data_IF_428466921575
#
_entry.id   IF_428466921575
#
_cell.length_a   1.000
_cell.length_b   1.000
_cell.length_c   1.000
_cell.angle_alpha   90.00
_cell.angle_beta   90.00
_cell.angle_gamma   90.00
#
_symmetry.space_group_name_H-M   'P 1'
#
loop_
_entity.id
_entity.type
_entity.pdbx_description
1 polymer ?
#
# COMPACT_ATOMS: atom_id res chain seq x y z
N UNK A 1 34.60 -4.67 4.78
CA UNK A 1 33.86 -5.17 5.95
C UNK A 1 32.33 -4.64 6.29
N UNK A 2 31.82 -5.17 5.01
CA UNK A 2 30.12 -4.60 4.51
C UNK A 2 29.08 -5.63 4.76
N UNK A 3 29.17 -6.53 5.46
CA UNK A 3 28.40 -8.16 4.73
C UNK A 3 27.77 -9.19 6.27
N UNK A 4 27.88 -8.35 7.47
CA UNK A 4 27.21 -9.00 8.56
C UNK A 4 26.04 -8.16 8.74
N UNK A 5 25.50 -6.98 8.47
CA UNK A 5 24.40 -6.51 9.13
C UNK A 5 23.35 -6.36 8.45
N UNK A 6 23.49 -6.32 6.71
CA UNK A 6 22.47 -6.18 5.84
C UNK A 6 21.47 -7.05 5.35
N UNK A 7 21.64 -8.61 5.99
CA UNK A 7 20.49 -9.73 5.56
C UNK A 7 19.24 -9.45 6.85
N UNK A 8 19.25 -9.49 8.16
CA UNK A 8 19.08 -9.23 9.55
C UNK A 8 18.27 -8.01 9.53
N UNK A 9 18.46 -6.44 8.86
CA UNK A 9 17.95 -5.54 9.13
C UNK A 9 16.95 -5.51 8.01
N UNK A 10 16.87 -6.20 7.15
CA UNK A 10 16.02 -6.32 5.58
C UNK A 10 15.31 -7.24 6.15
N UNK A 11 15.26 -8.40 6.91
CA UNK A 11 14.51 -9.59 7.44
C UNK A 11 13.30 -8.95 8.46
N UNK A 12 13.98 -8.24 9.56
CA UNK A 12 13.62 -7.61 10.31
C UNK A 12 12.30 -6.82 9.87
N UNK A 13 12.99 -5.40 8.89
CA UNK A 13 11.97 -4.48 8.28
C UNK A 13 10.54 -5.24 7.53
N UNK A 14 10.91 -6.36 6.89
CA UNK A 14 9.58 -7.43 6.21
C UNK A 14 9.30 -8.15 7.17
N UNK A 15 9.60 -8.39 8.61
CA UNK A 15 8.47 -9.01 9.20
C UNK A 15 8.14 -8.05 9.89
N UNK A 16 8.24 -6.93 10.30
CA UNK A 16 7.62 -5.82 11.10
C UNK A 16 6.89 -4.74 10.20
N UNK A 17 6.33 -5.08 8.33
CA UNK A 17 5.96 -4.69 7.69
C UNK A 17 4.59 -5.73 7.50
N UNK A 18 5.08 -7.06 7.68
CA UNK A 18 3.93 -8.42 7.66
C UNK A 18 3.36 -7.89 8.96
N UNK A 19 4.13 -7.69 10.19
CA UNK A 19 3.26 -7.66 11.46
C UNK A 19 1.95 -6.48 11.54
N UNK A 20 2.70 -5.13 10.97
CA UNK A 20 2.41 -4.05 10.81
C UNK A 20 1.06 -3.74 10.23
N UNK A 21 1.09 -4.47 8.96
CA UNK A 21 -0.13 -4.38 7.87
C UNK A 21 -1.20 -5.77 8.22
N UNK A 22 -0.78 -6.51 8.72
CA UNK A 22 -1.65 -7.60 9.71
C UNK A 22 -2.45 -6.87 10.94
N UNK A 23 -2.11 -6.14 11.79
CA UNK A 23 -2.82 -5.37 12.61
C UNK A 23 -3.27 -4.56 11.89
N UNK A 24 -2.96 -3.74 11.26
CA UNK A 24 -3.88 -2.51 10.72
C UNK A 24 -5.48 -3.30 9.71
N UNK A 25 -4.88 -4.60 9.05
CA UNK A 25 -6.40 -4.77 8.64
C UNK A 25 -7.46 -5.24 9.86
N UNK A 26 -7.12 -6.35 10.77
CA UNK A 26 -7.70 -6.14 11.86
C UNK A 26 -8.31 -5.19 12.88
N UNK A 27 -7.45 -3.95 13.43
CA UNK A 27 -7.98 -2.83 13.73
C UNK A 27 -9.07 -2.16 12.75
N UNK A 28 -8.75 -1.94 11.70
CA UNK A 28 -10.35 -1.21 10.54
C UNK A 28 -11.00 -2.19 10.73
N UNK A 29 -11.12 -4.01 10.43
CA UNK A 29 -12.43 -4.96 10.39
C UNK A 29 -13.03 -4.27 11.85
N UNK A 30 -12.06 -4.52 12.99
CA UNK A 30 -12.75 -4.03 14.13
C UNK A 30 -13.01 -2.53 14.55
N UNK A 31 -13.00 -1.90 14.24
CA UNK A 31 -13.56 -0.64 13.97
C UNK A 31 -15.07 -0.46 13.27
N UNK A 32 -14.49 -1.29 12.12
CA UNK A 32 -16.27 -1.19 11.22
C UNK A 32 -16.81 -2.26 12.18
N UNK A 33 -16.70 -2.99 12.30
CA UNK A 33 -17.65 -4.40 13.17
C UNK A 33 -18.04 -3.19 14.31
N UNK A 34 -17.75 -2.80 15.23
CA UNK A 34 -18.08 -2.03 16.10
C UNK A 34 -19.19 -0.57 15.29
N UNK A 35 -18.72 0.08 14.71
CA UNK A 35 -19.77 1.11 13.97
C UNK A 35 -20.56 0.52 13.14
N UNK A 36 -20.49 -0.40 12.56
CA UNK A 36 -22.25 -0.91 12.22
C UNK A 36 -22.63 -2.01 13.51
N UNK A 37 -22.53 -2.10 14.46
CA UNK A 37 -23.11 -2.70 15.64
C UNK A 37 -23.68 -1.21 16.24
N UNK A 38 -23.11 -0.55 16.58
CA UNK A 38 -23.42 1.04 17.26
C UNK A 38 -24.22 1.83 16.59
N UNK A 39 -24.50 1.67 15.18
CA UNK A 39 -25.14 2.56 14.14
C UNK A 39 -24.27 4.49 13.94
N UNK A 40 -23.05 4.06 14.58
CA UNK A 40 -22.48 5.33 14.97
C UNK A 40 -22.25 5.90 13.42
N UNK A 41 -22.03 7.58 13.55
CA UNK A 41 -21.17 7.76 12.37
C UNK A 41 -19.88 7.47 11.78
N UNK A 42 -19.53 7.09 10.65
CA UNK A 42 -18.56 6.74 10.41
C UNK A 42 -17.24 7.52 10.17
N UNK A 43 -15.95 7.27 10.66
CA UNK A 43 -15.01 8.43 10.84
C UNK A 43 -14.75 8.81 9.01
N UNK A 44 -13.91 9.63 8.92
CA UNK A 44 -13.42 10.58 7.25
C UNK A 44 -12.11 9.68 6.94
N UNK A 45 -12.34 8.94 6.07
CA UNK A 45 -11.31 8.62 5.39
C UNK A 45 -10.11 9.26 5.04
N UNK A 46 -10.47 10.18 4.69
CA UNK A 46 -9.69 10.95 3.75
C UNK A 46 -8.80 11.91 4.65
N UNK A 47 -9.61 12.06 6.15
CA UNK A 47 -8.71 12.67 7.34
C UNK A 47 -8.40 11.99 8.16
N UNK A 48 -8.52 10.37 8.26
CA UNK A 48 -7.33 9.73 8.59
C UNK A 48 -6.07 9.40 7.69
N UNK A 49 -5.79 9.30 6.33
CA UNK A 49 -4.68 9.53 5.44
C UNK A 49 -4.20 10.49 5.66
N UNK A 50 -4.73 11.70 5.41
CA UNK A 50 -4.08 13.04 5.65
C UNK A 50 -3.56 12.93 6.78
N UNK A 51 -3.84 12.89 8.27
CA UNK A 51 -3.45 12.73 9.33
C UNK A 51 -2.29 11.67 9.62
N UNK A 52 -2.32 10.96 9.35
CA UNK A 52 -1.26 9.44 8.55
C UNK A 52 -0.09 10.15 7.98
N UNK A 53 -0.52 11.46 6.91
CA UNK A 53 0.86 11.98 5.86
C UNK A 53 1.35 12.88 7.19
N UNK A 54 0.88 13.62 7.74
CA UNK A 54 1.19 14.60 8.48
C UNK A 54 2.34 13.86 9.63
N UNK A 55 1.53 12.92 10.40
CA UNK A 55 2.47 12.22 11.37
C UNK A 55 3.55 11.29 10.42
N UNK A 56 3.73 10.45 9.84
CA UNK A 56 4.52 10.05 8.48
C UNK A 56 5.51 11.25 8.41
N UNK A 57 5.10 12.71 7.51
CA UNK A 57 6.49 13.32 7.85
C UNK A 57 7.09 13.80 8.99
N UNK A 58 6.47 13.79 10.13
CA UNK A 58 6.96 14.80 11.31
C UNK A 58 7.92 13.37 12.20
N UNK A 59 7.60 11.82 12.34
CA UNK A 59 8.22 10.92 12.09
C UNK A 59 9.67 10.84 11.27
N UNK A 60 9.34 11.42 9.97
CA UNK A 60 10.29 11.40 9.22
C UNK A 60 11.44 12.28 9.32
N UNK A 61 11.29 13.67 9.76
CA UNK A 61 11.94 14.66 9.74
C UNK A 61 12.37 14.51 11.32
N UNK A 62 12.19 14.08 12.58
CA UNK A 62 12.59 12.86 13.37
C UNK A 62 13.92 12.50 13.55
N UNK A 63 13.16 11.19 12.60
CA UNK A 63 14.67 10.12 12.42
C UNK A 63 15.31 10.76 11.26
N UNK A 64 15.31 11.81 10.51
CA UNK A 64 16.52 12.21 10.08
C UNK A 64 17.10 12.82 10.88
N UNK A 65 16.79 14.19 11.53
CA UNK A 65 17.41 14.92 12.53
C UNK A 65 17.99 14.18 13.63
N UNK A 66 17.51 12.55 14.53
CA UNK A 66 18.14 11.51 14.78
C UNK A 66 19.79 11.04 14.35
N UNK A 67 19.25 10.95 13.18
CA UNK A 67 20.52 10.05 11.82
C UNK A 67 21.81 11.46 12.30
N UNK A 68 21.42 12.49 11.57
CA UNK A 68 22.22 13.68 11.80
C UNK A 68 22.81 13.69 13.17
N UNK A 69 22.28 13.42 14.20
CA UNK A 69 22.81 13.89 15.56
C UNK A 69 23.63 12.56 16.27
N UNK A 70 23.35 11.34 15.85
CA UNK A 70 24.13 10.61 15.76
C UNK A 70 25.09 10.11 15.01
N UNK A 71 25.51 10.91 13.91
CA UNK A 71 26.88 10.89 12.87
C UNK A 71 27.63 12.34 13.79
N UNK A 72 27.24 13.23 14.12
CA UNK A 72 27.94 14.52 14.81
C UNK A 72 28.26 14.03 16.11
N UNK A 73 27.98 12.86 17.23
CA UNK A 73 28.41 12.28 17.99
C UNK A 73 29.75 11.11 17.63
N UNK A 74 29.68 10.86 16.86
CA UNK A 74 30.63 9.45 16.08
C UNK A 74 31.69 10.84 15.18
N UNK A 75 31.66 11.86 14.51
CA UNK A 75 32.20 11.98 14.60
C UNK A 75 33.40 13.26 15.14
N UNK A 76 33.00 13.67 15.84
CA UNK A 76 33.60 13.91 17.20
C UNK A 76 35.27 13.51 17.63
N UNK A 77 34.81 12.06 17.32
CA UNK A 77 35.78 11.22 17.42
C UNK A 77 37.27 10.86 16.64
N UNK A 78 36.52 11.17 15.03
CA UNK A 78 37.52 10.28 14.22
C UNK A 78 37.97 11.81 13.33
N UNK A 79 38.04 12.56 13.34
CA UNK A 79 38.12 13.91 12.71
C UNK A 79 39.03 13.74 11.64
N UNK A 80 40.04 12.56 11.29
CA UNK A 80 41.41 12.86 10.05
C UNK A 80 41.34 12.09 9.00
N UNK A 81 39.92 11.08 8.98
CA UNK A 81 40.18 9.94 7.81
C UNK A 81 39.34 9.88 6.88
N UNK A 82 37.95 11.04 6.37
CA UNK A 82 36.98 11.34 5.64
C UNK A 82 36.73 12.03 4.87
N UNK A 83 37.38 12.07 3.70
CA UNK A 83 37.36 13.56 2.61
C UNK A 83 36.24 13.03 1.16
N UNK A 84 35.19 12.79 2.05
CA UNK A 84 34.34 12.24 1.04
C UNK A 84 32.69 13.37 1.88
N UNK A 85 32.41 14.28 1.95
CA UNK A 85 31.49 15.23 2.74
C UNK A 85 30.77 16.21 1.75
N UNK A 86 30.50 15.95 0.90
CA UNK A 86 29.33 17.34 -0.04
C UNK A 86 28.12 17.08 0.08
N UNK A 87 27.85 16.70 1.68
CA UNK A 87 26.51 16.81 2.19
C UNK A 87 26.31 16.79 3.77
N UNK A 88 27.10 17.30 4.21
CA UNK A 88 27.15 18.02 6.01
C UNK A 88 27.42 18.54 6.46
N UNK A 89 26.10 19.06 6.93
CA UNK A 89 25.65 20.00 7.61
C UNK A 89 25.52 20.20 9.23
N UNK A 90 27.00 20.58 9.50
CA UNK A 90 27.04 20.01 11.05
C UNK A 90 26.21 20.65 12.18
N UNK A 91 25.12 21.40 11.84
CA UNK A 91 23.88 21.99 12.65
C UNK A 91 22.35 21.73 12.02
N UNK A 92 21.93 21.04 12.23
CA UNK A 92 20.51 21.17 11.42
C UNK A 92 19.63 22.55 11.62
N UNK A 93 20.16 23.34 11.24
CA UNK A 93 19.46 24.85 11.04
C UNK A 93 18.17 24.40 10.22
N UNK A 94 16.61 25.38 10.26
CA UNK A 94 15.97 25.16 9.26
C UNK A 94 16.14 25.58 7.79
N UNK A 95 17.15 26.29 7.74
CA UNK A 95 17.96 26.92 6.12
C UNK A 95 18.55 25.30 5.96
N UNK A 96 19.45 24.91 6.00
CA UNK A 96 20.05 23.82 5.80
C UNK A 96 19.46 22.60 5.70
N UNK A 97 18.08 22.24 5.89
CA UNK A 97 16.77 21.31 5.62
C UNK A 97 16.14 21.97 4.58
N UNK A 98 15.56 23.25 4.25
CA UNK A 98 15.16 23.29 2.89
C UNK A 98 16.34 23.38 2.16
N UNK A 99 17.37 23.42 2.29
CA UNK A 99 18.57 23.41 1.04
C UNK A 99 18.88 22.06 1.19
N UNK A 100 18.55 21.07 1.63
CA UNK A 100 18.36 19.51 1.93
C UNK A 100 16.98 19.25 1.08
N UNK A 101 16.34 19.53 1.18
CA UNK A 101 14.75 19.13 0.51
C UNK A 101 14.70 19.06 -0.36
N UNK A 102 14.60 20.93 -0.72
CA UNK A 102 14.71 21.15 -2.29
C UNK A 102 16.06 22.18 -2.89
N UNK A 103 17.11 22.23 -2.79
CA UNK A 103 18.24 22.36 -3.04
C UNK A 103 18.36 21.57 -4.55
N UNK A 104 19.45 22.36 -5.55
CA UNK A 104 19.14 21.94 -6.35
C UNK A 104 20.21 20.49 -6.74
N UNK A 105 20.52 20.04 -5.85
CA UNK A 105 21.18 18.59 -5.71
C UNK A 105 19.92 17.78 -5.45
N UNK A 106 19.31 18.07 -4.82
CA UNK A 106 18.60 17.14 -3.96
C UNK A 106 17.27 16.21 -4.93
N UNK A 107 17.18 16.58 -6.53
CA UNK A 107 16.76 15.96 -7.27
C UNK A 107 15.02 16.00 -6.56
N UNK A 108 14.56 16.94 -5.84
CA UNK A 108 12.97 16.32 -5.19
C UNK A 108 12.07 16.33 -6.13
N UNK A 109 12.17 16.74 -7.81
CA UNK A 109 11.57 17.12 -8.45
C UNK A 109 11.00 15.41 -9.04
N UNK A 110 11.74 14.77 -9.16
CA UNK A 110 11.69 13.03 -9.38
C UNK A 110 10.98 12.47 -8.52
N UNK A 111 10.67 12.87 -7.38
CA UNK A 111 9.70 12.08 -6.50
C UNK A 111 8.29 12.88 -6.65
N UNK A 112 8.01 14.33 -7.33
CA UNK A 112 6.67 14.64 -7.65
C UNK A 112 6.04 13.16 -8.48
N UNK A 113 6.72 12.62 -9.43
CA UNK A 113 6.44 11.64 -10.49
C UNK A 113 5.71 10.51 -9.63
N UNK A 114 6.02 9.69 -8.77
CA UNK A 114 5.17 8.70 -8.13
C UNK A 114 4.19 9.36 -7.35
N UNK A 115 4.01 10.57 -6.55
CA UNK A 115 3.13 10.74 -5.56
C UNK A 115 1.82 11.13 -6.78
N UNK A 116 2.09 12.15 -8.33
CA UNK A 116 1.23 12.30 -8.68
C UNK A 116 0.67 10.66 -9.14
N UNK A 117 1.43 10.07 -9.81
CA UNK A 117 1.22 8.46 -10.24
C UNK A 117 0.55 8.05 -9.38
N UNK A 118 0.51 7.94 -7.61
CA UNK A 118 -0.35 7.16 -6.77
C UNK A 118 -1.81 8.18 -6.09
N UNK A 119 -1.48 9.28 -6.92
CA UNK A 119 -2.94 10.27 -6.49
C UNK A 119 -3.75 9.75 -8.22
N UNK A 120 -3.78 9.92 -8.87
CA UNK A 120 -4.09 9.74 -10.02
C UNK A 120 -4.25 7.91 -10.01
N UNK A 121 -3.63 6.95 -9.75
CA UNK A 121 -4.03 5.55 -8.96
C UNK A 121 -5.20 5.61 -8.12
N UNK A 122 -4.92 6.37 -7.03
CA UNK A 122 -6.12 6.86 -6.11
C UNK A 122 -7.26 6.98 -6.87
N UNK A 123 -8.02 8.24 -7.63
CA UNK A 123 -8.76 8.20 -8.23
C UNK A 123 -9.32 7.18 -8.98
N UNK A 124 -8.70 6.73 -9.97
CA UNK A 124 -9.56 5.38 -10.91
C UNK A 124 -9.38 4.41 -9.99
N UNK A 125 -9.19 4.15 -8.93
CA UNK A 125 -9.44 3.52 -7.51
C UNK A 125 -10.87 3.28 -7.05
N UNK A 126 -11.41 4.62 -6.86
CA UNK A 126 -12.64 5.36 -6.59
C UNK A 126 -13.66 5.01 -7.56
N UNK A 127 -12.95 5.36 -9.27
CA UNK A 127 -14.12 4.97 -9.89
C UNK A 127 -14.29 3.34 -10.39
N UNK A 128 -13.52 2.80 -10.21
CA UNK A 128 -13.39 1.68 -10.37
C UNK A 128 -14.13 0.75 -9.05
N UNK A 129 -14.26 1.48 -7.75
CA UNK A 129 -15.25 0.63 -6.77
C UNK A 129 -16.32 0.89 -6.95
N UNK A 130 -17.20 2.29 -7.75
CA UNK A 130 -18.26 2.16 -7.99
C UNK A 130 -18.97 1.90 -9.10
N UNK A 131 -18.46 1.00 -9.72
CA UNK A 131 -18.19 0.59 -11.18
C UNK A 131 -18.55 -0.81 -11.06
N UNK A 132 -17.77 -1.56 -10.13
CA UNK A 132 -17.45 -2.77 -9.92
C UNK A 132 -18.29 -3.57 -8.66
N UNK A 133 -18.60 -4.36 -8.34
CA UNK A 133 -19.15 -5.83 -7.27
C UNK A 133 -17.38 -5.68 -6.38
N UNK A 134 -17.28 -6.00 -5.20
CA UNK A 134 -16.04 -6.31 -4.54
C UNK A 134 -15.70 -7.44 -4.33
N UNK A 135 -16.22 -8.68 -4.92
CA UNK A 135 -15.05 -9.65 -5.55
C UNK A 135 -14.55 -9.50 -6.95
N UNK A 136 -15.27 -8.70 -7.36
CA UNK A 136 -14.16 -8.54 -8.96
C UNK A 136 -13.24 -7.65 -8.77
N UNK A 137 -13.64 -6.67 -8.27
CA UNK A 137 -12.67 -5.37 -8.00
C UNK A 137 -11.77 -6.28 -7.02
N UNK A 138 -11.74 -7.15 -5.80
CA UNK A 138 -10.47 -7.40 -5.27
C UNK A 138 -9.42 -8.37 -6.11
N UNK A 139 -9.78 -9.44 -6.68
CA UNK A 139 -9.39 -9.80 -8.03
C UNK A 139 -8.57 -9.53 -8.53
N UNK A 140 -9.26 -7.84 -9.60
CA UNK A 140 -8.59 -7.76 -10.73
C UNK A 140 -7.16 -6.91 -10.03
N UNK A 141 -7.47 -6.28 -9.14
CA UNK A 141 -6.29 -5.36 -8.32
C UNK A 141 -5.20 -6.31 -7.77
N UNK A 142 -5.12 -7.13 -7.69
CA UNK A 142 -4.00 -8.52 -7.76
C UNK A 142 -2.91 -8.18 -9.13
N UNK A 143 -3.75 -7.78 -10.06
CA UNK A 143 -2.71 -7.73 -11.26
C UNK A 143 -1.97 -6.83 -11.06
N UNK A 144 -1.77 -5.85 -9.82
CA UNK A 144 -0.44 -4.92 -9.70
C UNK A 144 0.80 -5.60 -9.48
N UNK A 145 0.70 -6.69 -9.21
CA UNK A 145 2.04 -7.55 -8.47
C UNK A 145 2.63 -7.76 -9.92
N UNK A 146 1.86 -8.36 -10.93
CA UNK A 146 2.33 -8.50 -12.47
C UNK A 146 3.01 -7.40 -12.96
N UNK A 147 1.93 -6.12 -13.17
CA UNK A 147 2.46 -5.10 -13.44
C UNK A 147 3.80 -4.54 -12.59
N UNK A 148 3.88 -4.36 -11.70
CA UNK A 148 5.21 -4.24 -10.94
C UNK A 148 6.14 -4.87 -11.70
N UNK A 149 6.38 -6.00 -11.70
CA UNK A 149 7.08 -7.04 -11.86
C UNK A 149 7.88 -6.78 -13.19
N UNK A 150 6.84 -6.70 -14.29
CA UNK A 150 6.71 -5.87 -15.83
C UNK A 150 7.99 -4.60 -15.72
N UNK A 151 7.89 -3.68 -14.70
CA UNK A 151 8.00 -2.30 -14.88
C UNK A 151 9.69 -2.92 -14.05
N UNK A 152 9.50 -3.39 -12.95
CA UNK A 152 10.90 -3.70 -12.89
C UNK A 152 11.75 -4.24 -13.60
N UNK A 153 11.32 -5.17 -14.39
CA UNK A 153 12.65 -5.69 -15.68
C UNK A 153 12.59 -4.83 -16.61
N UNK A 154 11.92 -3.65 -16.94
CA UNK A 154 11.93 -2.10 -18.06
C UNK A 154 12.83 -1.36 -17.60
N UNK A 155 12.60 -0.76 -15.92
CA UNK A 155 13.12 0.64 -15.72
C UNK A 155 14.23 0.18 -14.81
N UNK A 156 14.17 -1.07 -14.22
CA UNK A 156 15.58 -1.20 -13.02
C UNK A 156 16.54 -2.38 -13.89
N UNK A 157 15.51 -2.30 -15.09
CA UNK A 157 17.40 -3.62 -15.39
C UNK A 157 17.11 -4.32 -15.05
N UNK A 158 16.53 -5.04 -14.26
CA UNK A 158 16.61 -6.39 -13.39
C UNK A 158 16.37 -7.89 -14.33
N UNK A 159 17.13 -8.80 -14.42
CA UNK A 159 16.88 -10.29 -14.74
C UNK A 159 16.04 -11.11 -14.12
N UNK A 160 15.00 -11.45 -14.47
CA UNK A 160 13.58 -11.96 -13.65
C UNK A 160 13.65 -13.42 -14.16
N UNK A 161 14.52 -14.23 -13.80
CA UNK A 161 14.10 -15.73 -14.35
C UNK A 161 13.11 -16.69 -14.46
N UNK A 162 12.52 -17.17 -15.43
CA UNK A 162 11.44 -18.29 -15.69
C UNK A 162 10.86 -18.23 -14.66
N UNK A 163 11.59 -19.50 -12.98
CA UNK A 163 10.76 -19.84 -12.10
C UNK A 163 10.33 -18.84 -11.44
N UNK A 164 10.79 -17.23 -11.55
CA UNK A 164 10.32 -16.18 -10.83
C UNK A 164 9.39 -15.90 -10.95
N UNK A 165 9.18 -15.75 -12.58
CA UNK A 165 7.35 -15.17 -13.10
C UNK A 165 6.79 -16.13 -12.80
N UNK A 166 6.99 -17.32 -12.84
CA UNK A 166 5.94 -18.57 -12.97
C UNK A 166 5.38 -17.93 -11.04
N UNK A 167 6.49 -18.50 -10.32
CA UNK A 167 5.74 -17.42 -8.98
C UNK A 167 5.23 -16.32 -8.43
N UNK A 168 5.29 -15.17 -9.50
CA UNK A 168 4.41 -13.83 -9.50
C UNK A 168 3.42 -14.62 -9.92
N UNK A 169 2.84 -15.47 -10.90
CA UNK A 169 1.90 -15.62 -11.45
C UNK A 169 1.24 -16.52 -10.60
N UNK A 170 1.60 -17.41 -9.63
CA UNK A 170 1.42 -18.08 -9.06
C UNK A 170 0.81 -17.53 -7.54
N UNK A 171 1.63 -16.44 -7.38
CA UNK A 171 0.87 -15.76 -5.94
C UNK A 171 0.28 -14.46 -6.08
N UNK A 172 -0.16 -13.56 -6.99
CA UNK A 172 -1.36 -13.33 -8.37
C UNK A 172 -2.52 -14.27 -7.98
N UNK A 173 -2.36 -15.38 -8.67
CA UNK A 173 -3.84 -16.18 -8.72
C UNK A 173 -3.80 -16.69 -7.29
N UNK A 174 -3.20 -17.13 -6.41
CA UNK A 174 -3.17 -17.55 -5.20
C UNK A 174 -4.13 -16.66 -4.06
N UNK A 175 -3.72 -15.45 -3.94
CA UNK A 175 -4.11 -14.16 -3.79
C UNK A 175 -5.31 -14.12 -4.19
N UNK A 176 -5.66 -14.10 -5.16
CA UNK A 176 -7.11 -13.67 -5.91
C UNK A 176 -8.46 -14.98 -5.46
N UNK A 177 -7.60 -15.99 -5.53
CA UNK A 177 -8.11 -17.06 -4.64
C UNK A 177 -8.68 -16.97 -3.36
N UNK A 178 -7.71 -16.33 -2.44
CA UNK A 178 -7.84 -16.32 -1.22
C UNK A 178 -9.18 -14.90 -0.52
N UNK A 179 -9.06 -14.55 -1.51
CA UNK A 179 -9.85 -13.27 -1.89
C UNK A 179 -11.37 -13.65 -2.00
N UNK A 180 -11.74 -14.41 -3.32
CA UNK A 180 -13.03 -14.89 -3.26
C UNK A 180 -13.37 -15.35 -1.87
N UNK A 181 -12.69 -15.92 -1.02
CA UNK A 181 -13.40 -16.42 0.12
C UNK A 181 -13.86 -15.43 0.84
N UNK A 182 -13.62 -14.20 1.47
CA UNK A 182 -14.07 -13.40 2.32
C UNK A 182 -15.45 -13.09 2.44
N UNK A 183 -16.11 -13.67 1.27
CA UNK A 183 -17.48 -13.11 0.50
C UNK A 183 -18.47 -14.06 0.68
N UNK A 184 -17.76 -15.27 0.75
CA UNK A 184 -18.66 -16.37 0.67
C UNK A 184 -20.05 -16.82 1.83
N UNK A 185 -19.42 -16.93 3.32
CA UNK A 185 -19.83 -16.83 4.48
C UNK A 185 -20.96 -16.00 5.17
N UNK A 186 -21.95 -16.59 3.82
CA UNK A 186 -23.67 -16.21 4.91
C UNK A 186 -24.64 -16.73 3.80
N UNK A 187 -25.02 -17.88 4.40
CA UNK A 187 -26.00 -18.91 3.78
C UNK A 187 -27.70 -18.49 4.42
N UNK A 188 -27.62 -18.26 3.21
CA UNK A 188 -29.57 -18.66 2.87
C UNK A 188 -30.48 -17.77 4.27
N UNK A 189 -31.05 -16.86 4.17
CA UNK A 189 -32.73 -16.68 4.43
C UNK A 189 -32.97 -15.52 3.29
N UNK A 190 -34.31 -16.04 2.68
CA UNK A 190 -35.82 -14.91 1.84
C UNK A 190 -35.17 -13.73 2.68
N UNK A 191 -35.50 -12.74 2.05
CA UNK A 191 -35.76 -11.14 2.44
C UNK A 191 -34.05 -9.93 2.14
N UNK A 192 -34.57 -8.37 2.01
CA UNK A 192 -33.35 -7.45 1.63
C UNK A 192 -32.69 -7.75 2.97
N UNK A 193 -31.25 -6.87 2.12
CA UNK A 193 -30.17 -6.86 3.32
C UNK A 193 -29.20 -7.67 3.49
N UNK A 194 -27.98 -7.43 3.57
CA UNK A 194 -26.51 -7.66 3.81
C UNK A 194 -25.59 -8.35 3.16
N UNK A 195 -24.73 -7.08 2.82
CA UNK A 195 -23.45 -7.09 2.91
C UNK A 195 -22.69 -8.45 3.80
N UNK A 196 -21.03 -8.46 3.03
CA UNK A 196 -19.49 -8.96 4.07
C UNK A 196 -18.76 -9.31 3.34
N UNK A 197 -18.14 -7.96 3.23
CA UNK A 197 -15.98 -8.55 3.66
C UNK A 197 -15.57 -9.49 2.58
N UNK A 198 -14.38 -8.38 2.66
CA UNK A 198 -13.09 -9.05 2.12
C UNK A 198 -12.10 -7.54 1.79
N UNK A 199 -11.42 -7.96 3.33
CA UNK A 199 -10.77 -5.87 2.94
C UNK A 199 -9.71 -5.40 3.91
N UNK A 200 -8.16 -4.90 3.14
CA UNK A 200 -7.75 -4.10 3.99
C UNK A 200 -7.15 -3.17 3.11
N UNK A 201 -7.24 -3.23 2.05
CA UNK A 201 -6.96 -1.83 0.69
C UNK A 201 -8.00 -1.58 0.01
N UNK A 202 -8.53 -2.21 0.45
CA UNK A 202 -10.40 -2.18 -0.40
C UNK A 202 -11.51 -1.54 -0.24
N UNK A 203 -12.07 -1.95 1.71
CA UNK A 203 -12.75 -1.09 2.13
C UNK A 203 -13.09 0.25 2.69
N UNK A 204 -11.20 0.88 2.67
CA UNK A 204 -11.18 2.51 2.36
C UNK A 204 -12.05 2.81 1.07
N UNK A 205 -11.91 2.25 -0.14
CA UNK A 205 -12.83 2.67 -1.67
C UNK A 205 -14.19 1.94 -1.39
N UNK A 206 -14.50 0.93 -1.16
CA UNK A 206 -15.82 0.40 -0.65
C UNK A 206 -16.65 0.91 0.19
N UNK A 207 -16.41 1.17 1.41
CA UNK A 207 -17.08 2.09 2.22
C UNK A 207 -17.79 3.56 1.56
N UNK A 208 -16.63 3.91 0.86
CA UNK A 208 -16.56 5.05 0.26
C UNK A 208 -17.97 5.11 -0.40
N UNK A 209 -18.18 4.18 -1.13
CA UNK A 209 -19.69 3.49 -1.71
C UNK A 209 -20.74 3.39 -0.85
N UNK A 210 -20.42 2.44 0.14
CA UNK A 210 -21.78 2.59 1.05
C UNK A 210 -22.35 3.52 1.82
N UNK A 211 -21.25 4.41 2.36
CA UNK A 211 -21.34 5.61 2.82
C UNK A 211 -22.40 6.88 1.97
N UNK A 212 -21.78 6.66 0.65
CA UNK A 212 -22.36 7.58 -0.51
C UNK A 212 -23.70 7.13 -0.34
N UNK A 213 -24.64 5.91 -0.71
CA UNK A 213 -25.47 5.36 -0.31
C UNK A 213 -26.42 5.22 0.71
N UNK A 214 -26.21 5.98 1.74
CA UNK A 214 -26.73 6.15 2.75
C UNK A 214 -27.78 7.89 2.47
N UNK A 215 -26.69 8.26 2.11
CA UNK A 215 -27.46 9.67 1.18
C UNK A 215 -28.13 10.10 0.31
N UNK A 216 -28.34 9.05 -0.74
CA UNK A 216 -29.11 9.36 -2.02
C UNK A 216 -30.25 8.29 -1.79
N UNK A 217 -31.42 9.22 -1.65
CA UNK A 217 -32.75 9.06 -1.53
C UNK A 217 -33.01 9.21 -2.70
N UNK A 218 -33.23 8.66 -4.45
CA UNK A 218 -34.26 8.70 -5.35
C UNK A 218 -34.77 7.24 -5.68
N UNK A 219 -36.12 6.81 -5.00
CA UNK A 219 -36.78 7.36 -6.46
C UNK A 219 -37.10 6.22 -7.13
N UNK A 220 -38.13 5.61 -7.32
CA UNK A 220 -39.20 4.61 -8.43
C UNK A 220 -39.02 5.22 -9.43
N UNK A 221 -37.95 4.36 -10.56
CA UNK A 221 -38.36 4.46 -12.25
C UNK A 221 -38.73 3.04 -12.65
N UNK A 222 -39.51 3.51 -13.23
CA UNK A 222 -40.83 2.37 -13.56
C UNK A 222 -39.78 1.60 -15.17
N UNK A 223 -40.76 -0.30 -14.75
CA UNK A 223 -40.73 -1.27 -15.57
C UNK A 223 -40.90 -0.76 -17.39
N UNK A 224 -39.79 -0.73 -17.45
CA UNK A 224 -39.42 -0.49 -19.11
C UNK A 224 -38.01 -0.77 -19.69
N UNK A 225 -37.31 -1.79 -19.98
CA UNK A 225 -36.49 -1.55 -21.03
C UNK A 225 -35.62 -2.86 -20.80
N UNK A 226 -35.18 -3.52 -20.66
CA UNK A 226 -34.51 -4.89 -20.28
C UNK A 226 -33.35 -5.08 -20.78
N UNK A 227 -33.48 -4.45 -22.24
CA UNK A 227 -32.36 -4.88 -22.90
C UNK A 227 -31.43 -3.61 -22.91
N UNK A 228 -32.01 -2.45 -22.80
CA UNK A 228 -31.21 -1.57 -22.88
C UNK A 228 -30.60 -1.14 -21.47
N UNK A 229 -31.10 -1.60 -20.35
CA UNK A 229 -30.82 -1.57 -18.39
C UNK A 229 -29.09 -2.60 -18.67
N UNK A 230 -29.69 -3.62 -19.52
CA UNK A 230 -28.53 -4.66 -19.67
C UNK A 230 -27.18 -4.11 -20.49
N UNK A 231 -27.31 -3.69 -21.67
CA UNK A 231 -26.55 -3.14 -22.32
C UNK A 231 -25.65 -1.80 -21.43
N UNK A 232 -26.15 -1.17 -20.84
CA UNK A 232 -25.80 -0.06 -20.11
C UNK A 232 -24.74 -0.40 -18.69
N UNK A 233 -25.64 -1.68 -18.05
CA UNK A 233 -24.66 -2.63 -17.15
C UNK A 233 -23.18 -3.18 -17.33
N UNK A 234 -23.25 -3.70 -18.54
CA UNK A 234 -22.24 -4.36 -19.44
C UNK A 234 -21.10 -2.86 -19.58
N UNK A 235 -21.67 -1.65 -19.97
CA UNK A 235 -21.05 -0.96 -20.48
C UNK A 235 -19.99 -0.17 -19.13
N UNK A 236 -20.65 -0.45 -18.23
CA UNK A 236 -20.27 0.43 -16.91
C UNK A 236 -19.31 -0.65 -16.40
N UNK A 237 -19.71 -1.92 -16.33
CA UNK A 237 -19.09 -2.95 -15.49
C UNK A 237 -17.23 -2.72 -16.56
N UNK A 238 -17.49 -2.82 -18.15
CA UNK A 238 -16.17 -2.84 -18.90
C UNK A 238 -15.91 -1.70 -18.57
N UNK A 239 -15.96 -0.74 -18.54
CA UNK A 239 -15.42 0.85 -17.67
C UNK A 239 -15.04 0.98 -16.60
N UNK A 240 -15.50 -0.37 -15.77
CA UNK A 240 -14.63 -0.37 -14.35
C UNK A 240 -13.57 -1.27 -14.51
N UNK A 241 -13.94 -2.38 -15.48
CA UNK A 241 -12.60 -3.32 -15.55
C UNK A 241 -11.20 -2.46 -16.19
N UNK A 242 -11.37 -1.61 -16.87
CA UNK A 242 -10.38 -0.32 -17.53
C UNK A 242 -10.06 0.43 -16.30
N UNK A 243 -10.58 0.99 -15.46
CA UNK A 243 -10.31 1.73 -14.34
C UNK A 243 -9.38 1.18 -13.53
N UNK A 244 -9.58 -0.29 -12.62
CA UNK A 244 -8.72 -0.80 -12.29
C UNK A 244 -7.23 -1.58 -12.61
N UNK A 245 -7.33 -1.74 -14.08
CA UNK A 245 -6.38 -2.18 -14.68
C UNK A 245 -5.40 -0.89 -15.27
N UNK A 246 -5.98 0.24 -15.63
CA UNK A 246 -5.17 1.23 -15.35
C UNK A 246 -4.74 1.49 -14.13
N UNK A 247 -5.50 1.73 -12.94
CA UNK A 247 -4.77 1.66 -11.51
C UNK A 247 -3.97 0.62 -11.63
N UNK A 248 -3.60 -0.37 -11.55
CA UNK A 248 -3.07 -1.45 -11.16
C UNK A 248 -1.60 -1.05 -11.81
N UNK A 249 -1.57 -0.75 -12.93
CA UNK A 249 -0.43 -0.11 -14.04
C UNK A 249 0.24 0.97 -13.59
N UNK A 250 -0.49 2.30 -13.24
CA UNK A 250 -0.21 3.29 -12.20
C UNK A 250 0.70 3.11 -11.09
N UNK A 251 0.32 1.65 -10.18
CA UNK A 251 0.65 1.33 -9.18
C UNK A 251 2.31 0.79 -8.91
N UNK A 252 2.14 -0.27 -10.01
CA UNK A 252 3.14 -0.74 -10.37
C UNK A 252 4.71 0.39 -10.98
N UNK A 253 3.90 1.11 -12.01
CA UNK A 253 5.01 2.17 -12.10
C UNK A 253 5.36 3.02 -11.47
N UNK A 254 4.28 3.75 -10.76
CA UNK A 254 4.51 4.15 -8.75
C UNK A 254 5.77 3.62 -8.22
N UNK A 255 5.85 2.42 -7.81
CA UNK A 255 6.08 1.88 -6.95
C UNK A 255 7.67 1.58 -7.48
N UNK A 256 8.07 1.00 -8.80
CA UNK A 256 9.40 1.00 -9.41
C UNK A 256 10.24 2.18 -9.47
N UNK A 257 9.42 3.62 -10.11
CA UNK A 257 10.08 4.84 -9.71
C UNK A 257 10.57 5.27 -8.42
N UNK A 258 9.50 5.13 -7.48
CA UNK A 258 10.16 5.23 -6.09
C UNK A 258 10.92 4.44 -5.81
N UNK A 259 11.21 3.28 -6.20
CA UNK A 259 12.66 2.45 -6.03
C UNK A 259 14.05 3.01 -6.75
N UNK A 260 13.42 3.06 -7.76
CA UNK A 260 14.88 3.95 -8.43
C UNK A 260 15.20 4.98 -7.87
N UNK A 261 14.30 6.01 -7.90
CA UNK A 261 14.95 6.94 -6.82
C UNK A 261 15.43 7.10 -5.30
N UNK A 262 14.91 5.89 -4.77
CA UNK A 262 15.47 5.67 -3.23
C UNK A 262 17.15 4.98 -3.68
N UNK A 263 17.60 4.26 -5.05
CA UNK A 263 18.54 3.77 -5.32
C UNK A 263 19.79 4.69 -6.05
N UNK A 264 19.03 5.43 -6.42
CA UNK A 264 19.77 6.23 -6.94
C UNK A 264 21.18 6.84 -6.80
N UNK A 265 20.97 7.41 -5.41
CA UNK A 265 21.69 8.34 -4.87
C UNK A 265 21.73 7.98 -3.37
N UNK A 266 23.24 7.78 -2.89
CA UNK A 266 22.92 7.52 -1.27
C UNK A 266 22.57 8.92 0.12
N UNK A 267 21.71 9.32 -0.36
CA UNK A 267 20.49 10.23 0.08
C UNK A 267 19.87 9.34 1.27
N UNK A 268 19.90 9.89 3.01
CA UNK A 268 19.15 9.46 3.64
C UNK A 268 17.20 9.02 3.13
N UNK A 269 16.70 8.23 3.70
CA UNK A 269 15.72 7.64 3.59
C UNK A 269 14.66 8.55 3.45
N UNK A 270 14.84 9.08 4.95
CA UNK A 270 13.74 9.95 5.43
C UNK A 270 14.13 11.35 4.82
N UNK A 271 14.83 11.43 4.24
CA UNK A 271 15.02 13.10 3.39
C UNK A 271 13.82 12.77 2.47
N UNK A 272 13.88 11.46 1.51
CA UNK A 272 13.28 10.91 0.36
C UNK A 272 11.97 11.27 0.66
N UNK A 273 11.56 10.35 1.81
CA UNK A 273 10.36 9.98 2.54
C UNK A 273 9.47 11.33 2.99
N UNK A 274 10.25 12.56 3.36
CA UNK A 274 9.77 13.81 3.85
C UNK A 274 9.41 14.36 2.42
N UNK A 275 10.29 14.42 1.25
CA UNK A 275 9.83 14.92 0.15
C UNK A 275 8.71 14.41 -0.63
N UNK A 276 8.28 12.60 -0.74
CA UNK A 276 7.60 12.34 -0.95
C UNK A 276 5.99 12.78 -0.13
N UNK A 277 5.82 12.69 1.24
CA UNK A 277 5.12 13.46 2.13
C UNK A 277 4.50 14.44 1.75
N UNK A 278 5.56 15.88 1.45
CA UNK A 278 5.46 17.19 1.04
C UNK A 278 4.73 17.12 -0.50
N UNK A 279 4.61 16.40 -1.40
CA UNK A 279 4.08 16.45 -2.11
C UNK A 279 2.52 15.28 -2.36
N UNK A 280 2.13 14.29 -0.94
CA UNK A 280 1.30 13.54 -1.47
C UNK A 280 0.07 14.59 -0.48
N UNK A 281 0.70 15.16 0.36
CA UNK A 281 -0.37 15.95 1.68
C UNK A 281 -1.21 17.27 0.90
N UNK A 282 -0.78 17.88 -0.16
CA UNK A 282 -2.24 18.71 -1.00
C UNK A 282 -2.51 18.09 -2.32
N UNK A 283 -2.47 17.30 -2.47
CA UNK A 283 -3.33 15.87 -3.07
C UNK A 283 -4.34 14.92 -2.15
N UNK A 284 -3.87 15.25 -0.98
CA UNK A 284 -4.41 14.50 0.71
C UNK A 284 -5.86 15.18 0.87
N UNK A 285 -5.29 16.85 0.62
CA UNK A 285 -6.39 17.80 0.93
C UNK A 285 -7.37 17.92 0.55
N UNK A 286 -6.96 17.96 -1.25
CA UNK A 286 -7.76 18.38 -2.18
C UNK A 286 -8.74 17.01 -2.23
N UNK A 287 -8.42 15.69 -1.98
CA UNK A 287 -9.23 14.21 -2.21
C UNK A 287 -9.97 14.96 -0.70
N UNK A 288 -9.42 15.36 0.49
CA UNK A 288 -10.58 15.38 1.71
C UNK A 288 -11.81 16.67 1.30
N UNK A 289 -11.29 17.63 0.75
CA UNK A 289 -12.22 18.65 0.25
C UNK A 289 -13.49 18.55 -0.70
N UNK A 290 -12.59 17.91 -1.73
CA UNK A 290 -14.03 17.03 -2.92
C UNK A 290 -14.68 16.12 -2.23
N UNK A 291 -14.06 15.19 -1.92
CA UNK A 291 -14.87 13.65 -1.43
C UNK A 291 -16.07 13.90 -0.31
N UNK A 292 -15.28 14.54 0.85
CA UNK A 292 -15.26 14.54 2.62
C UNK A 292 -16.56 16.12 2.58
N UNK A 293 -16.14 16.80 1.79
CA UNK A 293 -16.81 18.55 2.05
C UNK A 293 -17.96 18.85 2.66
N UNK A 294 -18.92 18.34 2.05
CA UNK A 294 -19.72 18.17 2.95
C UNK A 294 -20.53 17.66 4.24
N UNK A 295 -19.87 16.18 4.43
CA UNK A 295 -19.53 15.75 5.72
C UNK A 295 -19.11 16.82 6.69
N UNK A 296 -17.88 16.95 6.86
CA UNK A 296 -16.81 18.05 7.08
C UNK A 296 -17.57 19.18 7.62
N UNK A 297 -18.33 19.68 6.82
CA UNK A 297 -19.02 21.38 7.48
C UNK A 297 -20.40 21.11 8.08
N UNK A 298 -21.01 19.19 8.10
CA UNK A 298 -21.98 19.11 9.14
C UNK A 298 -21.28 18.83 10.57
N UNK A 299 -20.49 18.08 10.05
CA UNK A 299 -20.25 17.47 11.89
C UNK A 299 -18.47 17.70 12.01
N UNK A 300 -18.13 17.92 10.78
CA UNK A 300 -16.57 18.66 11.33
C UNK A 300 -15.19 17.39 10.92
N UNK A 301 -14.07 17.24 11.20
CA UNK A 301 -13.10 16.34 10.17
C UNK A 301 -12.85 15.54 11.45
N UNK A 302 -12.60 15.72 12.44
CA UNK A 302 -12.70 14.37 13.79
C UNK A 302 -14.17 13.79 13.97
N UNK A 303 -15.17 13.82 13.00
CA UNK A 303 -16.60 13.35 13.07
C UNK A 303 -15.83 11.25 13.31
N UNK A 304 -16.36 10.41 14.04
CA UNK A 304 -16.52 9.23 14.01
C UNK A 304 -15.45 8.91 14.73
N UNK A 305 -13.87 9.75 15.40
CA UNK A 305 -12.76 9.22 15.56
C UNK A 305 -13.06 9.06 17.15
N UNK A 306 -12.48 7.48 16.79
CA UNK A 306 -12.43 6.62 18.60
C UNK A 306 -10.84 6.57 18.58
N UNK A 307 -10.65 5.94 19.96
CA UNK A 307 -9.11 5.28 20.19
C UNK A 307 -8.77 4.78 19.08
N UNK A 308 -9.41 3.60 18.78
CA UNK A 308 -9.05 2.58 17.95
C UNK A 308 -8.78 3.51 16.09
N UNK A 309 -9.28 4.48 15.88
CA UNK A 309 -8.91 5.39 14.80
C UNK A 309 -7.57 5.78 15.00
N UNK A 310 -7.43 6.53 15.66
CA UNK A 310 -5.74 7.27 16.17
C UNK A 310 -4.80 5.70 16.05
N UNK A 311 -5.01 4.79 16.31
CA UNK A 311 -4.09 3.56 15.96
C UNK A 311 -3.93 3.42 14.77
N UNK A 312 -5.36 3.50 13.74
CA UNK A 312 -5.48 2.83 12.83
C UNK A 312 -4.24 4.06 12.17
N UNK A 313 -4.38 5.36 12.31
CA UNK A 313 -3.71 6.48 11.71
C UNK A 313 -2.01 6.38 12.54
N UNK A 314 -1.90 5.81 13.33
CA UNK A 314 -0.23 5.24 13.61
C UNK A 314 0.13 4.29 13.21
N UNK A 315 -0.51 3.04 12.93
CA UNK A 315 -0.54 2.13 11.60
C UNK A 315 0.08 2.52 10.40
N UNK A 316 -1.31 3.34 9.96
CA UNK A 316 -0.79 3.74 8.52
C UNK A 316 0.47 4.76 8.69
N UNK A 317 0.55 5.52 9.47
CA UNK A 317 1.99 6.41 8.79
C UNK A 317 3.43 5.29 9.63
N UNK A 318 3.48 4.23 10.27
CA UNK A 318 4.21 3.59 10.41
C UNK A 318 4.46 2.22 9.10
N UNK A 319 3.50 2.17 8.83
CA UNK A 319 3.60 1.27 7.40
C UNK A 319 4.10 1.76 6.39
N UNK A 320 4.36 3.59 6.32
CA UNK A 320 4.57 4.12 5.11
C UNK A 320 6.02 3.64 5.54
N UNK A 321 6.42 4.38 6.30
CA UNK A 321 7.88 4.19 7.16
C UNK A 321 8.22 3.31 6.65
N UNK A 322 8.05 2.11 7.01
CA UNK A 322 8.23 0.51 6.88
C UNK A 322 8.53 0.37 5.57
N UNK A 323 7.55 0.29 4.60
CA UNK A 323 7.77 0.50 2.97
C UNK A 323 9.32 1.17 2.54
N UNK A 324 9.06 2.23 3.08
CA UNK A 324 10.40 3.05 2.12
C UNK A 324 11.62 2.35 2.96
N UNK A 325 11.78 1.63 3.87
CA UNK A 325 12.57 0.68 4.68
C UNK A 325 13.46 -0.23 3.48
N UNK A 326 11.99 -1.22 3.53
CA UNK A 326 11.72 -2.44 2.74
C UNK A 326 11.75 -1.95 1.39
N UNK A 327 11.79 -1.23 0.74
CA UNK A 327 12.43 -0.80 -0.65
C UNK A 327 13.61 -0.36 -0.64
N UNK A 328 14.63 0.45 -0.12
CA UNK A 328 15.64 0.30 0.13
C UNK A 328 16.68 -0.67 0.51
N UNK A 329 15.76 -1.57 1.18
CA UNK A 329 17.06 -2.44 1.83
C UNK A 329 16.54 -4.11 0.40
N UNK A 330 15.30 -4.16 0.21
CA UNK A 330 14.90 -5.51 -0.72
C UNK A 330 14.56 -4.63 -1.91
N UNK A 331 13.44 -4.92 -2.38
CA UNK A 331 12.74 -4.71 -3.32
C UNK A 331 11.09 -4.40 -3.77
N UNK A 332 10.40 -3.56 -4.43
CA UNK A 332 9.49 -3.35 -4.63
C UNK A 332 8.83 -4.60 -4.64
N UNK A 333 9.11 -5.76 -5.57
CA UNK A 333 8.43 -6.98 -5.42
C UNK A 333 8.45 -7.77 -4.10
N UNK A 334 9.12 -7.76 -3.23
CA UNK A 334 9.78 -8.43 -2.08
C UNK A 334 8.66 -8.10 -1.23
N UNK A 335 8.31 -6.27 -1.54
CA UNK A 335 7.41 -5.60 -0.39
C UNK A 335 6.27 -6.49 -1.17
N UNK A 336 5.58 -6.68 -2.71
CA UNK A 336 4.49 -7.38 -2.90
C UNK A 336 4.12 -8.52 -2.12
N UNK A 337 5.65 -9.75 -2.00
CA UNK A 337 4.98 -10.62 -1.24
C UNK A 337 4.94 -10.89 0.31
N UNK A 338 5.51 -9.57 0.95
CA UNK A 338 5.67 -9.33 2.50
C UNK A 338 3.80 -9.07 2.91
N UNK A 339 3.05 -8.07 1.16
CA UNK A 339 1.69 -7.77 1.39
C UNK A 339 0.97 -9.05 1.03
N UNK A 340 1.38 -9.94 0.56
CA UNK A 340 0.48 -11.17 0.34
C UNK A 340 0.56 -12.02 1.95
N UNK A 341 1.81 -12.03 1.87
CA UNK A 341 1.84 -12.98 3.37
C UNK A 341 0.97 -12.38 4.57
N UNK A 342 0.55 -10.69 4.89
CA UNK A 342 -0.27 -10.11 5.62
C UNK A 342 -1.40 -10.14 5.56
N UNK A 343 -1.78 -10.75 3.99
CA UNK A 343 -3.35 -10.90 3.66
C UNK A 343 -3.48 -11.97 4.22
N UNK A 344 -2.45 -13.50 3.66
CA UNK A 344 -2.79 -14.53 4.41
C UNK A 344 -3.06 -14.56 6.07
N UNK A 345 -1.95 -14.31 6.66
CA UNK A 345 -2.04 -14.24 7.71
C UNK A 345 -3.12 -13.42 8.61
N UNK A 346 -3.72 -12.20 8.17
CA UNK A 346 -5.00 -11.36 8.86
C UNK A 346 -6.01 -12.47 8.62
N UNK A 347 -5.81 -12.54 7.53
CA UNK A 347 -7.54 -13.55 7.18
C UNK A 347 -7.59 -14.73 7.89
N UNK A 348 -6.20 -15.72 8.46
CA UNK A 348 -6.07 -16.73 9.18
C UNK A 348 -7.05 -16.37 10.47
N UNK A 349 -6.10 -14.78 11.13
CA UNK A 349 -6.41 -14.24 12.49
C UNK A 349 -7.54 -13.88 12.59
N UNK A 350 -8.51 -13.03 11.47
CA UNK A 350 -9.67 -12.73 11.37
C UNK A 350 -10.72 -14.02 11.69
N UNK A 351 -10.35 -14.99 11.01
CA UNK A 351 -11.78 -16.18 10.93
C UNK A 351 -11.55 -16.32 12.49
N UNK A 352 -10.17 -16.51 12.88
CA UNK A 352 -9.82 -17.06 14.23
C UNK A 352 -10.62 -16.01 15.60
N UNK A 353 -10.40 -14.88 15.34
CA UNK A 353 -10.78 -13.70 16.29
C UNK A 353 -12.39 -13.39 16.13
N UNK A 354 -13.10 -13.65 14.68
CA UNK A 354 -14.73 -12.90 14.47
C UNK A 354 -15.49 -14.47 14.27
N UNK A 355 -14.82 -15.58 14.30
CA UNK A 355 -15.32 -16.82 14.02
C UNK A 355 -15.76 -17.01 12.77
N UNK A 356 -15.35 -17.01 11.42
CA UNK A 356 -15.56 -16.47 10.28
C UNK A 356 -15.41 -18.04 9.28
N UNK A 357 -16.49 -18.72 8.92
CA UNK A 357 -16.16 -19.79 8.06
C UNK A 357 -15.16 -19.82 7.28
N UNK A 358 -13.98 -21.26 7.05
CA UNK A 358 -13.37 -21.24 6.13
C UNK A 358 -13.53 -22.12 5.07
N UNK A 359 -13.42 -21.39 3.70
CA UNK A 359 -13.89 -21.29 2.37
C UNK A 359 -12.89 -21.94 1.91
N UNK A 360 -13.73 -23.03 0.84
CA UNK A 360 -12.81 -23.75 -0.20
C UNK A 360 -11.97 -23.08 -1.17
N UNK A 361 -12.22 -21.89 -1.54
CA UNK A 361 -10.96 -20.88 -2.18
C UNK A 361 -9.83 -21.14 -1.76
N UNK A 362 -9.93 -20.93 -0.26
CA UNK A 362 -9.39 -20.46 0.75
C UNK A 362 -7.89 -21.42 1.32
N UNK A 363 -8.56 -22.41 1.36
CA UNK A 363 -8.11 -24.00 1.44
C UNK A 363 -7.42 -24.22 0.01
N UNK A 364 -7.75 -23.91 -1.28
CA UNK A 364 -6.61 -23.85 -2.25
C UNK A 364 -5.66 -22.46 -2.63
N UNK A 365 -6.04 -21.45 -2.01
CA UNK A 365 -5.63 -20.16 -2.01
C UNK A 365 -4.41 -19.97 -1.26
N UNK A 366 -4.41 -20.88 0.20
CA UNK A 366 -2.89 -20.62 1.29
C UNK A 366 -1.90 -21.67 0.56
N UNK A 367 -2.53 -22.42 0.39
CA UNK A 367 -0.89 -23.53 0.00
C UNK A 367 -0.43 -22.87 -1.49
N UNK A 368 -1.78 -22.43 -2.28
CA UNK A 368 -0.52 -22.10 -3.86
C UNK A 368 0.42 -20.65 -3.31
N UNK A 369 -0.53 -19.71 -2.42
CA UNK A 369 0.58 -18.55 -2.12
C UNK A 369 1.93 -18.96 -1.44
N UNK A 370 1.77 -20.43 -0.01
CA UNK A 370 3.02 -20.75 0.36
C UNK A 370 4.21 -20.93 -0.75
N UNK A 371 3.59 -22.13 -1.60
CA UNK A 371 4.63 -22.81 -2.75
C UNK A 371 5.38 -21.72 -3.99
N UNK A 372 4.09 -20.74 -3.77
CA UNK A 372 4.86 -19.47 -4.56
C UNK A 372 5.79 -18.44 -3.96
N UNK A 373 5.99 -18.82 -2.51
CA UNK A 373 7.05 -17.90 -1.78
C UNK A 373 8.09 -18.67 -1.81
N UNK A 374 8.03 -19.86 -1.72
CA UNK A 374 8.72 -21.02 -1.90
C UNK A 374 9.45 -21.54 -3.22
N UNK A 375 8.67 -21.22 -3.99
CA UNK A 375 9.79 -21.22 -5.11
C UNK A 375 10.25 -19.67 -5.57
N UNK A 376 9.70 -18.90 -5.33
CA UNK A 376 10.61 -17.18 -5.14
C UNK A 376 11.63 -17.35 -4.46
N UNK A 377 11.49 -17.89 -3.55
CA UNK A 377 13.01 -18.16 -2.41
C UNK A 377 13.91 -19.07 -2.90
N UNK A 378 13.41 -20.36 -3.16
CA UNK A 378 14.31 -21.09 -3.97
C UNK A 378 15.30 -20.80 -4.92
N UNK A 379 14.71 -20.22 -6.13
CA UNK A 379 15.00 -19.99 -7.48
C UNK A 379 16.07 -17.98 -7.05
N UNK A 380 15.83 -18.17 -6.18
CA UNK A 380 17.20 -16.37 -5.90
C UNK A 380 18.34 -17.76 -5.27
N UNK A 381 18.09 -18.00 -4.16
CA UNK A 381 19.62 -19.21 -4.09
C UNK A 381 20.12 -19.73 -5.08
N UNK A 382 19.42 -19.91 -5.95
CA UNK A 382 19.50 -20.96 -7.66
C UNK A 382 20.83 -19.86 -8.25
N UNK A 383 20.29 -19.11 -8.50
CA UNK A 383 20.71 -17.58 -9.21
C UNK A 383 22.07 -17.39 -9.01
N UNK A 384 22.27 -17.04 -7.45
CA UNK A 384 23.08 -16.56 -6.10
C UNK A 384 24.42 -17.65 -6.71
N UNK A 385 24.12 -19.12 -6.49
CA UNK A 385 25.31 -19.96 -6.19
C UNK A 385 25.55 -20.30 -8.11
N UNK A 386 24.82 -19.77 -8.73
CA UNK A 386 24.99 -19.72 -10.18
C UNK A 386 26.18 -18.65 -10.66
N UNK A 387 25.81 -17.73 -10.15
CA UNK A 387 26.68 -16.38 -10.07
C UNK A 387 28.03 -16.47 -9.86
N UNK A 388 28.32 -16.80 -8.34
CA UNK A 388 29.40 -17.39 -7.66
C UNK A 388 30.33 -18.30 -8.26
N UNK A 389 29.53 -18.96 -8.93
CA UNK A 389 30.33 -19.96 -9.87
C UNK A 389 31.08 -19.99 -11.22
N UNK A 390 30.42 -18.66 -12.01
CA UNK A 390 30.81 -18.09 -13.01
C UNK A 390 30.57 -16.43 -13.06
N UNK A 391 32.27 -15.87 -12.43
CA UNK A 391 31.82 -14.00 -12.59
C UNK A 391 32.14 -13.53 -13.33
N UNK A 392 32.44 -14.29 -14.71
CA UNK A 392 33.12 -13.59 -15.61
C UNK A 392 31.29 -13.02 -16.82
N UNK A 393 30.57 -12.51 -16.42
CA UNK A 393 29.27 -12.11 -17.12
C UNK A 393 29.00 -10.90 -16.21
N UNK A 394 29.14 -10.00 -15.71
CA UNK A 394 28.78 -8.99 -15.44
C UNK A 394 29.31 -7.52 -16.46
#
# INVERSE_FOLDING_TARGET
>A
MYLGISQSSSAAALIALVLQSTFLVLSLKYVQNITAASNATPYLKAAVILLAEILKLLCSFFLYASEHSSIASTSLSLSHSFKDRRYYYPNLTLGSLYVALFGHSSQWLKLAIPAILYFIQNCLLYAAADRLDSPTFQVLAQSKLITTAVFSVMMLRKRISFPRIVALGMLTLGIALVQLSGEKSGGNSNNATNEKMSDSIYHVWVLAKRSWNASGAHLAVDSANDKQQVVAIFSDRFIGIIYIFLASTLSGLAGVWFEKVLKEHKTSVWLRNMQLSLFTLPFGLITMAIVDGKEILQAGVFQGFTFWTIIIVFLQALGGLLIAIVVKHADNIVKGFATCISIVFSSILSMYLFGSRVSTTFLIGVPLVIASIVLYARSDLGNIRFNTKNPKRI
#
